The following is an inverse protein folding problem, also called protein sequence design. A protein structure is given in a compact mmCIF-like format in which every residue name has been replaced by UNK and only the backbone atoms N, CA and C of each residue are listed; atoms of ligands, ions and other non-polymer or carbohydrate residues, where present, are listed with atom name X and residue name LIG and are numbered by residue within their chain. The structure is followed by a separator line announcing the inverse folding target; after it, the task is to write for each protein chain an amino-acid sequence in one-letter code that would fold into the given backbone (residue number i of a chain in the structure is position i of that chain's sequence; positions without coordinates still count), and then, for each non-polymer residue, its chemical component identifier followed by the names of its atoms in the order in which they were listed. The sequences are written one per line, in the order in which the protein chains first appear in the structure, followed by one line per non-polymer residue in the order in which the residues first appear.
data_IF_508057440969
#
_entry.id   IF_508057440969
#
_cell.length_a   1.000
_cell.length_b   1.000
_cell.length_c   1.000
_cell.angle_alpha   90.00
_cell.angle_beta   90.00
_cell.angle_gamma   90.00
#
_symmetry.space_group_name_H-M   'P 1'
#
loop_
_entity.id
_entity.type
_entity.pdbx_description
1 polymer ?
#
# COMPACT_ATOMS: atom_id res chain seq x y z
N UNK A 1 8.52 12.37 -15.22
CA UNK A 1 8.71 11.36 -14.23
C UNK A 1 10.22 10.46 -14.48
N UNK A 2 10.50 10.87 -13.27
CA UNK A 2 11.86 9.99 -13.27
C UNK A 2 11.99 8.43 -12.51
N UNK A 3 11.80 7.40 -13.88
CA UNK A 3 11.24 6.02 -14.04
C UNK A 3 12.40 5.29 -13.19
N UNK A 4 12.65 4.90 -11.97
CA UNK A 4 13.38 3.76 -11.35
C UNK A 4 12.75 2.09 -11.66
N UNK A 5 13.68 1.56 -11.45
CA UNK A 5 13.07 0.08 -11.22
C UNK A 5 12.03 -0.16 -9.85
N UNK A 6 12.31 0.76 -8.96
CA UNK A 6 11.30 0.37 -7.85
C UNK A 6 10.67 0.65 -8.10
N UNK A 7 9.97 1.96 -9.06
CA UNK A 7 8.57 2.60 -9.41
C UNK A 7 7.69 1.40 -10.12
N UNK A 8 8.69 0.49 -10.87
CA UNK A 8 8.14 -0.57 -12.11
C UNK A 8 7.44 -1.74 -11.41
N UNK A 9 8.60 -1.92 -9.93
CA UNK A 9 8.40 -2.92 -9.11
C UNK A 9 6.97 -3.35 -8.29
N UNK A 10 6.50 -2.19 -7.56
CA UNK A 10 5.58 -1.18 -7.12
C UNK A 10 4.01 -1.02 -7.57
N UNK A 11 2.97 -2.15 -7.71
CA UNK A 11 2.09 -1.71 -7.89
C UNK A 11 1.50 -0.09 -8.01
N UNK A 12 0.80 0.26 -8.36
CA UNK A 12 0.03 1.42 -8.11
C UNK A 12 -0.91 1.59 -7.47
N UNK A 13 -0.63 2.42 -5.87
CA UNK A 13 -1.61 2.40 -4.56
C UNK A 13 -2.62 3.07 -5.31
N UNK A 14 -4.00 2.64 -4.95
CA UNK A 14 -4.89 3.73 -5.01
C UNK A 14 -5.27 4.62 -3.93
N UNK A 15 -5.71 5.35 -4.22
CA UNK A 15 -6.12 6.91 -3.27
C UNK A 15 -6.89 6.42 -1.91
N UNK A 16 -7.91 5.12 -2.17
CA UNK A 16 -8.65 4.74 -1.47
C UNK A 16 -7.45 3.57 -0.24
N UNK A 17 -6.73 3.08 -0.56
CA UNK A 17 -5.49 2.04 0.11
C UNK A 17 -4.65 2.92 0.95
N UNK A 18 -4.34 4.28 -0.11
CA UNK A 18 -3.71 5.08 1.11
C UNK A 18 -4.39 5.74 2.44
N UNK A 19 -5.61 6.26 2.03
CA UNK A 19 -7.11 6.57 2.82
C UNK A 19 -6.75 5.64 3.88
N UNK A 20 -6.46 4.24 4.05
CA UNK A 20 -6.91 3.72 4.79
C UNK A 20 -5.61 3.16 5.28
N UNK A 21 -4.68 3.10 4.62
CA UNK A 21 -3.32 3.45 5.57
C UNK A 21 -3.21 4.69 6.56
N UNK A 22 -3.45 5.91 6.22
CA UNK A 22 -3.17 6.89 7.07
C UNK A 22 -4.26 7.18 8.06
N UNK A 23 -5.01 6.74 8.00
CA UNK A 23 -6.71 6.25 9.13
C UNK A 23 -5.83 5.55 10.08
N UNK A 24 -5.22 3.98 9.70
CA UNK A 24 -4.90 3.21 10.59
C UNK A 24 -3.94 3.70 11.63
N UNK A 25 -3.16 4.25 10.97
CA UNK A 25 -1.93 5.10 11.49
C UNK A 25 -2.11 5.96 12.04
N UNK A 26 -3.31 6.96 11.99
CA UNK A 26 -3.35 7.98 13.32
C UNK A 26 -4.41 7.10 14.25
N UNK A 27 -5.32 6.05 13.91
CA UNK A 27 -6.35 6.12 14.94
C UNK A 27 -4.77 4.29 15.94
N UNK A 28 -4.05 4.23 15.42
CA UNK A 28 -2.54 3.82 16.39
C UNK A 28 -1.89 4.50 17.28
N UNK A 29 -1.91 5.63 16.21
CA UNK A 29 -1.14 7.07 17.12
C UNK A 29 -2.04 7.36 18.03
N UNK A 30 -3.28 7.18 17.76
CA UNK A 30 -4.35 7.76 19.11
C UNK A 30 -4.25 6.61 20.36
N UNK A 31 -3.55 5.33 20.29
CA UNK A 31 -3.40 4.13 21.23
C UNK A 31 -4.77 3.32 20.91
N UNK A 32 -5.33 3.41 19.85
CA UNK A 32 -6.44 2.60 19.42
C UNK A 32 -5.68 0.78 19.42
N UNK A 33 -6.28 -0.23 19.26
CA UNK A 33 -5.89 -1.32 18.93
C UNK A 33 -6.27 -2.17 17.49
N UNK A 34 -5.77 -3.26 17.08
CA UNK A 34 -6.10 -3.16 15.76
C UNK A 34 -7.60 -4.09 15.44
N UNK A 35 -8.27 -4.42 16.55
CA UNK A 35 -9.81 -4.74 16.68
C UNK A 35 -10.87 -3.76 16.53
N UNK A 36 -10.10 -2.43 17.45
CA UNK A 36 -11.01 -0.98 17.70
C UNK A 36 -10.80 -0.44 16.29
N UNK A 37 -10.10 -0.64 15.67
CA UNK A 37 -10.12 -0.19 14.05
C UNK A 37 -10.49 -0.71 13.06
N UNK A 38 -10.54 -1.60 13.17
CA UNK A 38 -11.18 -2.89 12.06
C UNK A 38 -13.19 -2.45 12.24
N UNK A 39 -13.32 -2.63 13.92
CA UNK A 39 -14.73 -2.23 14.06
C UNK A 39 -15.03 -0.45 13.61
N UNK A 40 -14.47 0.22 13.74
CA UNK A 40 -14.62 1.27 13.66
C UNK A 40 -14.54 1.60 12.33
N UNK A 41 -13.65 0.63 11.51
CA UNK A 41 -13.70 1.09 9.45
C UNK A 41 -15.58 0.29 9.48
N UNK A 42 -15.56 -0.62 10.03
CA UNK A 42 -16.46 -1.60 9.30
C UNK A 42 -17.77 -0.44 9.79
N UNK A 43 -18.20 0.46 11.06
CA UNK A 43 -19.20 0.96 11.52
C UNK A 43 -19.23 2.29 10.89
N UNK A 44 -18.49 2.43 10.23
CA UNK A 44 -18.16 3.70 8.80
C UNK A 44 -18.27 3.34 7.48
N UNK A 45 -18.92 1.30 7.58
CA UNK A 45 -18.93 1.33 5.85
C UNK A 45 -18.02 1.53 4.76
N UNK A 46 -16.93 1.25 5.63
CA UNK A 46 -15.56 1.28 4.68
C UNK A 46 -15.21 -0.68 4.42
N UNK A 47 -15.06 -0.92 3.31
CA UNK A 47 -14.53 -1.96 2.86
C UNK A 47 -12.89 -1.98 2.73
N UNK A 48 -12.50 -3.51 3.13
CA UNK A 48 -11.11 -3.76 2.21
C UNK A 48 -11.28 -3.28 1.11
N UNK A 49 -10.24 -3.15 0.46
CA UNK A 49 -9.61 -3.41 -0.85
C UNK A 49 -10.25 -3.91 -2.50
N UNK A 50 -10.71 -5.27 -1.57
CA UNK A 50 -11.33 -6.32 -2.11
C UNK A 50 -12.66 -6.65 -1.70
N UNK A 51 -13.36 -5.84 -1.20
CA UNK A 51 -14.48 -5.39 -0.76
C UNK A 51 -15.21 -6.32 -0.03
N UNK A 52 -14.29 -6.57 1.01
CA UNK A 52 -14.48 -8.01 2.42
C UNK A 52 -14.61 -7.09 3.82
N UNK A 53 -15.29 -7.68 4.61
CA UNK A 53 -15.43 -6.83 5.83
C UNK A 53 -14.19 -6.81 6.64
N UNK A 54 -13.83 -5.95 7.64
CA UNK A 54 -12.39 -5.61 8.22
C UNK A 54 -12.56 -6.46 9.57
N UNK A 55 -10.88 -7.11 9.50
CA UNK A 55 -11.05 -7.91 10.94
C UNK A 55 -9.38 -7.49 11.53
N UNK A 56 -9.21 -7.41 11.99
CA UNK A 56 -7.36 -6.91 12.77
C UNK A 56 -6.88 -7.53 12.14
N UNK A 57 -6.78 -8.92 11.49
CA UNK A 57 -5.58 -9.17 10.25
C UNK A 57 -5.32 -8.22 9.07
N UNK A 58 -6.34 -7.87 8.77
CA UNK A 58 -6.40 -7.04 7.57
C UNK A 58 -5.88 -5.71 8.01
N UNK A 59 -6.38 -4.95 9.44
CA UNK A 59 -5.62 -3.64 9.73
C UNK A 59 -4.35 -3.57 9.78
N UNK A 60 -3.56 -5.08 10.34
CA UNK A 60 -2.08 -5.20 10.45
C UNK A 60 -1.78 -5.54 9.35
N UNK A 61 -2.18 -5.77 8.55
CA UNK A 61 -1.35 -6.40 6.99
C UNK A 61 -1.37 -5.11 5.79
N UNK A 62 -2.14 -4.47 6.41
CA UNK A 62 -2.57 -2.91 5.48
C UNK A 62 -1.33 -1.73 5.85
N UNK A 63 -1.01 -1.97 6.82
CA UNK A 63 0.03 -0.99 7.63
C UNK A 63 1.08 -2.00 8.10
N UNK A 64 1.03 -2.87 8.10
CA UNK A 64 2.98 -3.68 7.24
C UNK A 64 3.39 -3.42 5.94
N UNK A 65 2.00 -3.79 5.14
CA UNK A 65 2.55 -3.54 3.83
C UNK A 65 2.67 -2.25 3.48
N UNK A 66 2.01 -1.45 3.67
CA UNK A 66 2.57 -0.04 3.36
C UNK A 66 3.44 0.54 3.71
N UNK A 67 4.09 0.18 4.85
CA UNK A 67 5.49 0.58 5.50
C UNK A 67 6.73 0.15 4.90
N UNK A 68 6.38 -1.23 4.52
CA UNK A 68 7.86 -1.77 3.42
C UNK A 68 7.75 -1.38 2.50
N UNK A 69 6.34 -0.77 1.84
CA UNK A 69 6.92 -0.06 0.12
C UNK A 69 7.53 1.11 0.58
N UNK A 70 7.07 2.06 1.89
CA UNK A 70 7.60 2.98 1.77
C UNK A 70 9.32 2.71 1.97
N UNK A 71 9.59 2.05 3.24
CA UNK A 71 10.75 1.88 2.90
C UNK A 71 11.64 1.51 1.64
N UNK A 72 10.73 0.33 1.46
CA UNK A 72 11.72 0.63 -0.26
C UNK A 72 11.59 1.41 -0.85
N UNK A 73 11.02 2.63 -1.27
CA UNK A 73 11.08 3.68 -1.85
C UNK A 73 11.71 4.38 -1.44
N UNK A 74 12.11 4.15 -0.24
CA UNK A 74 12.92 5.86 0.60
C UNK A 74 14.59 5.07 0.05
N UNK A 75 14.48 3.76 0.01
CA UNK A 75 16.36 3.01 -0.32
C UNK A 75 16.90 3.08 -1.47
N UNK A 76 17.94 3.17 -1.62
CA UNK A 76 18.86 4.03 -3.16
C UNK A 76 18.75 2.41 -3.56
N UNK A 77 18.65 2.51 -5.08
CA UNK A 77 19.00 1.26 -5.27
C UNK A 77 19.80 0.51 -5.83
N UNK A 78 20.30 -0.67 -4.92
CA UNK A 78 21.55 -1.21 -4.80
C UNK A 78 22.38 -1.86 -6.67
N UNK A 79 21.83 -1.51 -7.58
CA UNK A 79 21.99 -2.39 -8.73
C UNK A 79 21.21 -1.15 -9.91
N UNK A 80 22.74 -0.96 -10.54
CA UNK A 80 22.57 -0.55 -11.90
C UNK A 80 22.47 -1.25 -13.18
N UNK A 81 21.17 -1.42 -14.03
CA UNK A 81 21.03 -1.95 -15.19
C UNK A 81 21.25 -0.55 -16.23
N UNK A 82 21.96 -1.17 -17.27
CA UNK A 82 22.52 -0.94 -18.55
C UNK A 82 22.01 -1.56 -19.78
N UNK A 83 21.26 -0.91 -20.94
CA UNK A 83 21.23 -1.82 -21.77
C UNK A 83 19.95 -2.68 -22.16
N UNK A 84 18.94 -1.51 -21.47
CA UNK A 84 17.48 -2.67 -21.16
C UNK A 84 16.65 -2.13 -22.91
N UNK A 85 16.45 -3.15 -23.65
CA UNK A 85 15.51 -3.08 -24.58
C UNK A 85 14.33 -3.42 -24.60
N UNK A 86 13.30 -2.55 -24.98
CA UNK A 86 11.89 -3.05 -24.77
C UNK A 86 11.02 -2.91 -26.04
N UNK A 87 10.37 -3.80 -26.08
CA UNK A 87 9.82 -3.97 -27.08
C UNK A 87 7.90 -3.98 -27.22
N UNK A 88 7.64 -2.94 -27.44
CA UNK A 88 5.90 -2.94 -27.60
C UNK A 88 5.22 -3.20 -28.20
N UNK A 89 4.27 -4.50 -27.72
CA UNK A 89 3.45 -5.21 -28.92
C UNK A 89 1.83 -4.12 -28.55
N UNK A 90 1.40 -3.25 -29.95
CA UNK A 90 0.50 -2.77 -29.72
C UNK A 90 -0.94 -3.71 -29.41
N UNK A 91 -1.82 -3.95 -28.59
CA UNK A 91 -2.90 -4.36 -28.46
C UNK A 91 -3.66 -3.72 -29.13
N UNK A 92 -3.94 -4.40 -30.33
CA UNK A 92 -5.39 -3.65 -30.99
C UNK A 92 -6.79 -4.26 -30.52
#
# INVERSE_FOLDING_TARGET
MNISSQNLLIPNYSTYQDFLYETITEMRNKGNNDVQIANWLNDNGHKTPRGNTFRNNHVHSIAKKRKRRLEILDTEPTMSISNLRLYLNKIS
#
